data_IF_297049500622
#
_entry.id   IF_297049500622
#
_cell.length_a   1.000
_cell.length_b   1.000
_cell.length_c   1.000
_cell.angle_alpha   90.00
_cell.angle_beta   90.00
_cell.angle_gamma   90.00
#
_symmetry.space_group_name_H-M   'P 1'
#
loop_
_entity.id
_entity.type
_entity.pdbx_description
1 polymer ?
#
# COMPACT_ATOMS: atom_id res chain seq x y z
N UNK A 1 -14.95 -0.10 3.85
CA UNK A 1 -13.65 -0.95 4.40
C UNK A 1 -13.37 -1.19 5.89
N UNK A 2 -12.29 -1.93 5.98
CA UNK A 2 -12.62 -1.99 7.72
C UNK A 2 -11.64 -0.94 8.46
N UNK A 3 -10.96 -0.25 7.93
CA UNK A 3 -10.38 0.81 8.64
C UNK A 3 -10.06 2.28 7.38
N UNK A 4 -9.81 3.16 7.75
CA UNK A 4 -9.59 4.44 6.82
C UNK A 4 -8.17 4.00 6.11
N UNK A 5 -8.81 4.78 4.63
CA UNK A 5 -7.18 4.01 4.01
C UNK A 5 -6.77 4.78 2.77
N UNK A 6 -6.60 5.87 2.46
CA UNK A 6 -5.63 7.34 2.08
C UNK A 6 -6.89 8.00 1.71
N UNK A 7 -7.88 8.26 2.96
CA UNK A 7 -8.40 9.13 2.91
C UNK A 7 -10.05 8.90 2.92
N UNK A 8 -10.05 7.86 2.76
CA UNK A 8 -11.28 7.01 2.02
C UNK A 8 -11.76 6.21 3.21
N UNK A 9 -13.30 6.01 3.60
CA UNK A 9 -14.18 4.46 4.13
C UNK A 9 -14.74 4.08 3.33
N UNK A 10 -14.89 4.63 2.05
CA UNK A 10 -15.89 4.00 1.33
C UNK A 10 -15.54 4.05 0.48
N UNK A 11 -15.37 2.14 -0.74
CA UNK A 11 -14.49 2.27 -2.13
C UNK A 11 -16.24 2.70 -3.38
N UNK A 12 -15.88 3.46 -4.05
CA UNK A 12 -17.02 3.49 -4.99
C UNK A 12 -16.43 2.99 -6.27
N UNK A 13 -16.96 2.70 -6.92
CA UNK A 13 -16.56 2.09 -8.60
C UNK A 13 -18.11 1.63 -9.33
N UNK A 14 -17.32 1.43 -10.70
CA UNK A 14 -18.30 0.46 -11.77
C UNK A 14 -17.74 -0.36 -11.86
N UNK A 15 -18.70 -1.65 -12.60
CA UNK A 15 -18.14 -2.82 -13.09
C UNK A 15 -18.79 -2.84 -14.21
N UNK A 16 -18.45 -2.90 -15.63
CA UNK A 16 -18.68 -2.97 -16.73
C UNK A 16 -18.34 -4.48 -17.56
N UNK A 17 -19.49 -5.33 -17.70
CA UNK A 17 -19.49 -6.23 -18.55
C UNK A 17 -18.87 -6.25 -19.94
N UNK A 18 -18.64 -6.90 -20.12
CA UNK A 18 -18.27 -7.84 -21.66
C UNK A 18 -17.79 -8.97 -22.32
N UNK A 19 -17.51 -9.21 -23.54
CA UNK A 19 -16.67 -10.43 -24.09
C UNK A 19 -15.69 -11.19 -23.46
N UNK A 20 -15.13 -10.17 -23.15
CA UNK A 20 -13.57 -11.18 -22.62
C UNK A 20 -13.95 -10.81 -21.04
N UNK A 21 -15.03 -10.64 -20.43
CA UNK A 21 -15.38 -10.81 -18.55
C UNK A 21 -15.38 -9.67 -18.07
N UNK A 22 -15.09 -8.92 -17.13
CA UNK A 22 -15.96 -8.01 -16.24
C UNK A 22 -14.70 -7.01 -16.43
N UNK A 23 -14.75 -5.47 -16.24
CA UNK A 23 -13.58 -4.79 -16.02
C UNK A 23 -14.18 -3.68 -15.10
N UNK A 24 -13.03 -3.14 -14.20
CA UNK A 24 -13.42 -2.35 -12.68
C UNK A 24 -12.63 -0.94 -12.81
N UNK A 25 -14.06 -0.05 -13.01
CA UNK A 25 -13.97 1.67 -13.34
C UNK A 25 -13.96 2.06 -11.86
N UNK A 26 -12.73 2.39 -11.34
CA UNK A 26 -12.82 2.75 -10.04
C UNK A 26 -11.49 3.99 -9.68
N UNK A 27 -11.94 4.74 -10.61
CA UNK A 27 -11.14 6.13 -10.30
C UNK A 27 -11.19 6.55 -8.94
N UNK A 28 -10.31 7.32 -8.09
CA UNK A 28 -10.39 7.90 -6.53
C UNK A 28 -11.51 9.29 -7.53
N UNK A 29 -11.88 9.76 -6.33
CA UNK A 29 -13.09 11.18 -6.71
C UNK A 29 -12.35 12.20 -7.02
N UNK A 30 -11.38 12.78 -6.17
CA UNK A 30 -10.18 14.00 -6.55
C UNK A 30 -9.30 13.58 -8.45
N UNK A 31 -9.85 12.32 -8.80
CA UNK A 31 -9.19 12.41 -10.42
C UNK A 31 -10.10 13.12 -11.25
N UNK A 32 -9.49 13.94 -12.36
CA UNK A 32 -10.21 14.82 -13.32
C UNK A 32 -10.54 13.83 -14.15
N UNK A 33 -11.52 14.31 -15.21
CA UNK A 33 -11.27 13.24 -16.27
C UNK A 33 -10.32 12.99 -17.33
N UNK A 34 -9.25 13.52 -17.31
CA UNK A 34 -8.29 13.32 -18.33
C UNK A 34 -7.40 12.23 -17.32
N UNK A 35 -7.51 12.63 -15.97
CA UNK A 35 -6.54 11.78 -15.46
C UNK A 35 -7.59 9.84 -14.80
N UNK A 36 -8.48 10.03 -15.38
CA UNK A 36 -9.54 8.91 -15.30
C UNK A 36 -9.57 8.34 -16.79
N UNK A 37 -9.37 9.22 -17.31
CA UNK A 37 -9.68 8.10 -18.60
C UNK A 37 -8.66 6.95 -18.87
N UNK A 38 -7.49 6.96 -18.11
CA UNK A 38 -6.89 5.92 -18.12
C UNK A 38 -7.67 4.73 -17.55
N UNK A 39 -8.26 5.11 -16.32
CA UNK A 39 -9.04 4.34 -15.28
C UNK A 39 -10.03 3.39 -16.15
N UNK A 40 -10.55 4.13 -17.19
CA UNK A 40 -11.75 3.57 -18.17
C UNK A 40 -11.08 2.95 -19.26
N UNK A 41 -9.64 3.31 -19.61
CA UNK A 41 -9.34 2.37 -20.86
C UNK A 41 -8.96 1.43 -20.35
N UNK A 42 -8.54 1.06 -19.05
CA UNK A 42 -8.18 -0.33 -18.08
C UNK A 42 -9.46 -1.34 -18.46
N UNK A 43 -10.45 -0.36 -17.59
CA UNK A 43 -11.61 -1.40 -17.52
C UNK A 43 -11.98 -1.90 -19.14
N UNK A 44 -12.50 -1.31 -19.94
CA UNK A 44 -12.86 -1.38 -21.12
C UNK A 44 -11.50 -2.64 -21.56
N UNK A 45 -10.19 -2.34 -21.80
CA UNK A 45 -9.77 -3.51 -22.05
C UNK A 45 -9.66 -4.85 -21.00
N UNK A 46 -9.99 -4.77 -20.25
CA UNK A 46 -10.23 -5.79 -19.49
C UNK A 46 -11.84 -6.59 -19.41
N UNK A 47 -12.83 -6.14 -19.60
CA UNK A 47 -14.05 -6.09 -20.01
C UNK A 47 -14.09 -6.36 -21.67
N UNK A 48 -13.50 -6.48 -22.74
CA UNK A 48 -13.56 -6.53 -23.84
C UNK A 48 -12.08 -7.27 -24.80
N UNK A 49 -11.15 -7.15 -24.22
CA UNK A 49 -9.79 -7.92 -24.77
C UNK A 49 -9.08 -8.85 -23.87
N UNK A 50 -9.10 -8.57 -22.41
CA UNK A 50 -8.49 -9.48 -21.38
C UNK A 50 -7.35 -9.15 -21.79
N UNK A 51 -6.22 -9.98 -20.70
CA UNK A 51 -5.18 -9.96 -20.59
C UNK A 51 -3.51 -10.91 -21.29
N UNK A 52 -2.41 -10.33 -21.59
CA UNK A 52 -1.87 -10.97 -22.23
C UNK A 52 -1.98 -12.41 -21.25
N UNK A 53 -1.44 -13.60 -21.80
CA UNK A 53 -0.67 -14.76 -21.01
C UNK A 53 -0.14 -14.40 -20.30
N UNK A 54 -0.49 -15.26 -19.07
CA UNK A 54 0.62 -14.98 -17.63
C UNK A 54 2.12 -15.85 -17.79
N UNK A 55 2.83 -15.46 -17.68
CA UNK A 55 4.11 -16.58 -17.21
C UNK A 55 4.16 -16.94 -16.31
N UNK A 56 3.61 -17.02 -15.02
CA UNK A 56 3.69 -17.65 -13.86
C UNK A 56 2.23 -17.49 -13.32
N UNK A 57 1.92 -18.83 -12.68
CA UNK A 57 0.64 -19.01 -11.73
C UNK A 57 0.47 -18.00 -10.65
N UNK A 58 1.74 -17.43 -9.82
CA UNK A 58 1.43 -17.48 -8.60
C UNK A 58 2.06 -15.73 -8.50
N UNK A 59 2.16 -14.68 -8.19
CA UNK A 59 2.61 -13.74 -7.85
C UNK A 59 3.06 -13.26 -6.27
N UNK A 60 3.93 -13.30 -5.56
CA UNK A 60 4.12 -13.29 -4.40
C UNK A 60 3.64 -11.59 -4.08
N UNK A 61 2.80 -11.36 -3.03
CA UNK A 61 2.38 -9.99 -2.11
C UNK A 61 2.80 -9.34 -0.87
N UNK A 62 3.14 -8.24 -1.09
CA UNK A 62 3.28 -8.12 0.03
C UNK A 62 2.12 -7.80 1.33
N UNK A 63 2.59 -7.45 2.41
CA UNK A 63 1.40 -6.81 3.69
C UNK A 63 1.53 -5.21 3.59
N UNK A 64 0.11 -5.05 3.48
CA UNK A 64 -0.13 -3.45 4.42
C UNK A 64 -0.19 -3.33 5.00
N UNK A 65 0.44 -2.72 6.11
CA UNK A 65 0.20 -2.06 7.21
C UNK A 65 -0.07 -0.94 7.22
N UNK A 66 -1.59 -0.59 8.17
CA UNK A 66 -1.92 1.22 7.62
C UNK A 66 -1.39 1.82 9.27
N UNK A 67 -1.29 2.87 9.12
CA UNK A 67 -1.00 4.23 10.62
C UNK A 67 -2.00 3.22 11.54
N UNK A 68 -1.73 2.23 12.50
CA UNK A 68 -2.21 1.65 13.90
C UNK A 68 -0.97 1.84 14.63
N UNK A 69 -1.39 0.90 15.87
CA UNK A 69 -0.41 1.05 17.02
C UNK A 69 1.02 0.02 16.40
N UNK A 70 1.60 -0.39 17.35
CA UNK A 70 2.95 -1.14 17.02
C UNK A 70 2.14 -2.53 17.54
N UNK A 71 1.27 -2.99 18.15
CA UNK A 71 0.80 -3.60 18.94
C UNK A 71 -0.04 -4.68 17.46
N UNK A 72 -0.98 -3.91 16.55
CA UNK A 72 -1.33 -4.20 16.37
C UNK A 72 -1.26 -4.80 14.97
N UNK A 73 0.01 -3.49 14.23
CA UNK A 73 0.82 -3.70 13.11
C UNK A 73 2.04 -5.07 13.41
N UNK A 74 2.19 -6.01 14.57
CA UNK A 74 2.53 -6.84 14.15
C UNK A 74 1.98 -7.95 14.07
N UNK A 75 0.50 -7.84 14.71
CA UNK A 75 -0.06 -8.74 14.27
C UNK A 75 -0.65 -9.01 12.96
N UNK A 76 -0.65 -7.42 12.39
CA UNK A 76 -1.39 -7.65 10.84
C UNK A 76 -0.04 -8.63 10.13
N UNK A 77 1.14 -8.11 10.53
CA UNK A 77 2.15 -9.24 10.34
C UNK A 77 2.34 -10.44 10.28
N UNK A 78 2.27 -11.01 11.26
CA UNK A 78 2.47 -12.27 11.73
C UNK A 78 1.21 -13.06 10.79
N UNK A 79 0.26 -12.55 11.45
CA UNK A 79 -0.63 -13.18 10.26
C UNK A 79 -0.88 -13.16 9.07
N UNK A 80 -0.21 -12.16 8.44
CA UNK A 80 -0.41 -11.90 6.62
C UNK A 80 0.01 -13.63 6.18
N UNK A 81 1.35 -13.76 6.40
CA UNK A 81 1.81 -15.48 5.49
C UNK A 81 2.84 -14.54 4.34
N UNK A 82 2.95 -12.96 4.52
CA UNK A 82 3.68 -12.32 3.57
C UNK A 82 5.54 -12.84 4.00
N UNK A 83 6.41 -12.37 3.27
CA UNK A 83 8.03 -12.12 3.42
C UNK A 83 7.95 -10.44 3.60
N UNK A 84 6.94 -9.92 2.68
CA UNK A 84 7.39 -8.42 2.81
C UNK A 84 6.82 -7.44 3.33
N UNK A 85 6.45 -6.44 3.78
CA UNK A 85 5.40 -5.15 4.70
C UNK A 85 5.82 -4.25 4.41
N UNK A 86 4.95 -3.53 3.77
CA UNK A 86 4.62 -2.02 3.58
C UNK A 86 3.95 -1.24 4.59
N UNK A 87 4.99 -0.12 5.27
CA UNK A 87 4.13 0.20 6.77
C UNK A 87 3.73 1.91 5.98
N UNK A 88 2.88 2.06 6.64
CA UNK A 88 2.26 3.81 6.60
C UNK A 88 3.00 4.28 7.45
N UNK A 89 3.82 5.34 7.07
CA UNK A 89 4.42 6.34 7.40
C UNK A 89 3.61 7.69 7.57
N UNK A 90 4.21 8.98 8.52
CA UNK A 90 3.45 10.38 7.95
C UNK A 90 1.94 10.78 7.65
N UNK A 91 1.13 9.71 8.91
CA UNK A 91 -0.16 9.82 8.71
C UNK A 91 -0.81 11.59 9.74
N UNK A 92 0.47 11.98 10.27
CA UNK A 92 0.09 12.88 10.99
C UNK A 92 1.75 13.43 10.94
N UNK A 93 1.59 15.17 11.81
CA UNK A 93 3.36 15.86 11.71
C UNK A 93 4.02 15.66 12.96
N UNK A 94 3.29 14.84 13.95
CA UNK A 94 3.68 14.25 15.26
C UNK A 94 3.58 13.21 15.37
N UNK A 95 3.74 12.54 13.95
CA UNK A 95 3.81 10.71 13.81
C UNK A 95 5.15 10.31 13.90
N UNK A 96 5.84 10.61 14.18
CA UNK A 96 7.25 9.84 14.04
C UNK A 96 7.71 8.85 14.87
N UNK A 97 7.19 9.27 15.99
CA UNK A 97 7.45 8.33 17.43
C UNK A 97 6.47 6.67 17.48
N UNK A 98 5.50 7.18 16.73
CA UNK A 98 4.34 6.16 16.40
C UNK A 98 4.83 5.21 15.14
N UNK A 99 5.82 6.11 14.07
CA UNK A 99 5.90 5.17 13.00
C UNK A 99 6.98 4.50 13.61
N UNK A 100 7.85 5.33 14.26
CA UNK A 100 9.65 3.99 14.84
C UNK A 100 9.01 2.50 15.30
N UNK A 101 8.19 2.80 16.08
CA UNK A 101 7.29 1.96 16.86
C UNK A 101 6.50 0.86 15.87
N UNK A 102 5.79 1.48 14.51
CA UNK A 102 5.55 0.69 13.78
C UNK A 102 6.48 -0.11 12.70
N UNK A 103 7.28 0.66 13.17
CA UNK A 103 8.46 -0.19 11.95
C UNK A 103 9.10 -0.99 13.05
N UNK A 104 9.65 -1.20 13.78
CA UNK A 104 10.03 -2.18 14.57
C UNK A 104 9.29 -3.39 14.79
N UNK A 105 8.09 -2.82 15.46
CA UNK A 105 7.54 -4.33 15.44
C UNK A 105 7.24 -4.92 14.35
N UNK A 106 7.09 -4.37 12.87
CA UNK A 106 6.69 -5.02 12.14
C UNK A 106 8.62 -5.86 11.30
N UNK A 107 9.26 -5.30 12.02
CA UNK A 107 10.40 -6.18 11.59
C UNK A 107 10.79 -6.85 12.56
N UNK A 108 10.64 -6.98 13.93
CA UNK A 108 9.70 -8.04 14.80
C UNK A 108 9.32 -9.24 14.19
N UNK A 109 8.29 -8.75 13.70
CA UNK A 109 7.24 -9.86 13.08
C UNK A 109 7.71 -10.32 12.35
N UNK A 110 8.25 -10.07 10.96
CA UNK A 110 8.97 -10.54 9.80
C UNK A 110 10.02 -10.72 9.57
N UNK A 111 10.89 -10.99 11.31
CA UNK A 111 12.20 -11.19 11.34
C UNK A 111 13.34 -11.04 10.30
N UNK A 112 14.57 -11.34 10.70
CA UNK A 112 16.00 -10.77 9.88
C UNK A 112 15.78 -10.78 8.34
N UNK A 113 14.96 -11.81 7.74
CA UNK A 113 14.92 -12.28 6.63
C UNK A 113 13.99 -11.80 5.47
N UNK A 114 12.91 -11.00 6.48
CA UNK A 114 11.60 -10.07 5.46
C UNK A 114 12.41 -8.99 4.77
N UNK A 115 11.30 -8.05 4.23
CA UNK A 115 11.84 -7.28 3.94
C UNK A 115 10.52 -6.11 4.28
N UNK A 116 11.35 -4.76 4.56
CA UNK A 116 10.74 -3.63 5.20
C UNK A 116 10.33 -2.55 4.18
N UNK A 117 9.26 -1.97 3.72
CA UNK A 117 9.12 -0.82 3.31
C UNK A 117 8.10 0.34 3.82
N UNK A 118 8.36 1.07 3.83
CA UNK A 118 7.64 2.64 4.38
C UNK A 118 6.92 3.23 3.10
N UNK A 119 5.88 3.81 3.38
CA UNK A 119 5.03 4.55 2.26
C UNK A 119 4.35 6.12 3.02
N UNK A 120 5.28 6.95 2.71
CA UNK A 120 4.92 8.77 3.28
C UNK A 120 3.78 9.00 2.35
N UNK A 121 3.86 8.61 1.78
CA UNK A 121 2.16 9.35 0.58
C UNK A 121 3.30 10.54 -0.20
N UNK A 122 4.50 11.35 -0.07
CA UNK A 122 4.45 12.44 -0.29
C UNK A 122 4.33 13.02 0.50
N UNK A 123 4.22 13.39 2.08
CA UNK A 123 3.75 13.95 3.02
C UNK A 123 5.21 14.89 3.65
N UNK A 124 6.54 14.19 3.20
CA UNK A 124 7.75 15.16 3.45
C UNK A 124 7.84 16.15 2.62
N UNK A 125 8.34 17.12 3.06
CA UNK A 125 9.63 18.27 2.59
C UNK A 125 11.34 17.33 2.25
N UNK A 126 11.72 17.84 1.45
CA UNK A 126 13.02 17.40 1.13
C UNK A 126 13.55 17.19 2.34
N UNK A 127 13.94 18.30 3.47
CA UNK A 127 14.90 18.45 4.83
C UNK A 127 14.29 17.37 5.65
N UNK A 128 12.86 17.32 5.95
CA UNK A 128 12.14 15.94 6.84
C UNK A 128 12.18 14.72 6.26
N UNK A 129 12.26 14.16 5.00
CA UNK A 129 12.55 13.33 4.41
C UNK A 129 14.09 12.43 4.75
N UNK A 130 15.12 13.75 4.59
CA UNK A 130 16.43 13.57 4.88
C UNK A 130 16.75 13.31 6.42
N UNK A 131 15.71 14.27 7.14
CA UNK A 131 16.01 13.50 8.17
C UNK A 131 14.87 12.44 9.32
N UNK A 132 14.41 11.48 8.43
CA UNK A 132 13.32 10.82 9.12
C UNK A 132 13.98 9.33 8.34
N UNK A 133 14.14 8.98 7.10
CA UNK A 133 14.28 8.12 6.42
C UNK A 133 15.49 7.68 7.21
N UNK A 134 16.83 7.78 7.34
CA UNK A 134 17.52 7.18 8.47
C UNK A 134 17.33 6.62 10.18
N UNK A 135 16.63 6.81 10.34
CA UNK A 135 15.86 7.12 11.44
C UNK A 135 14.75 5.69 11.36
N UNK A 136 14.34 5.38 10.22
CA UNK A 136 13.44 4.73 10.03
C UNK A 136 13.96 2.92 9.14
N UNK A 137 15.09 3.20 8.51
CA UNK A 137 16.11 3.28 8.37
C UNK A 137 16.55 1.89 9.30
N UNK A 138 17.01 2.65 10.43
CA UNK A 138 17.53 2.19 11.31
C UNK A 138 16.36 0.91 12.14
N UNK A 139 15.30 1.33 12.68
CA UNK A 139 13.86 1.12 13.03
C UNK A 139 13.84 -0.64 12.48
N UNK A 140 13.94 0.03 10.83
CA UNK A 140 13.50 -1.49 10.52
C UNK A 140 14.65 -2.53 9.91
N UNK A 141 15.98 -2.19 10.09
CA UNK A 141 17.29 -3.05 10.37
C UNK A 141 17.60 -3.09 9.01
N UNK A 142 17.59 -1.93 8.14
CA UNK A 142 17.52 -1.91 6.70
C UNK A 142 16.19 -1.98 5.95
N UNK A 143 15.49 -0.49 5.32
CA UNK A 143 14.80 -1.11 4.71
C UNK A 143 15.25 -1.57 3.56
N UNK A 144 14.23 -2.00 2.41
CA UNK A 144 14.16 -2.47 0.97
C UNK A 144 13.77 -1.03 0.16
#
# INVERSE_FOLDING_TARGET
MRTPFRGITVREGMLLPGPAGWGEFCPFREYDDGEAAAWLACAVEAATVGWPPAVRDIVPVNCIVPAVDAQRAHEIVAGSGCRTAKVKVADHPDSLAADLARVEAVRDALGPGGAVRVDANGAWDLDTALAQIPLLDNAAGVLE
#
